data_IF_709177215256
#
_entry.id   IF_709177215256
#
_cell.length_a   1.000
_cell.length_b   1.000
_cell.length_c   1.000
_cell.angle_alpha   90.00
_cell.angle_beta   90.00
_cell.angle_gamma   90.00
#
_symmetry.space_group_name_H-M   'P 1'
#
loop_
_entity.id
_entity.type
_entity.pdbx_description
1 polymer ?
#
# COMPACT_ATOMS: atom_id res chain seq x y z
N UNK A 1 -20.01 -15.31 20.16
CA UNK A 1 -19.15 -16.14 19.58
C UNK A 1 -18.60 -15.55 18.11
N UNK A 2 -17.25 -14.70 18.24
CA UNK A 2 -16.53 -14.69 16.98
C UNK A 2 -16.13 -15.63 16.10
N UNK A 3 -16.89 -15.85 14.88
CA UNK A 3 -16.95 -17.00 14.14
C UNK A 3 -15.16 -16.80 13.28
N UNK A 4 -14.92 -18.02 13.24
CA UNK A 4 -13.19 -18.25 12.20
C UNK A 4 -13.77 -17.17 10.68
N UNK A 5 -15.22 -17.01 10.57
CA UNK A 5 -15.61 -16.23 8.96
C UNK A 5 -15.17 -14.63 9.39
N UNK A 6 -15.72 -13.99 10.66
CA UNK A 6 -15.76 -12.97 10.78
C UNK A 6 -14.53 -12.36 11.25
N UNK A 7 -13.12 -13.10 11.70
CA UNK A 7 -12.37 -13.12 11.64
C UNK A 7 -10.92 -12.70 10.33
N UNK A 8 -11.83 -13.42 9.62
CA UNK A 8 -11.24 -13.99 8.44
C UNK A 8 -11.86 -12.27 7.16
N UNK A 9 -13.11 -11.96 7.52
CA UNK A 9 -13.61 -11.03 7.12
C UNK A 9 -13.12 -9.55 7.73
N UNK A 10 -12.45 -9.51 8.61
CA UNK A 10 -11.91 -8.42 9.46
C UNK A 10 -10.90 -8.32 9.00
N UNK A 11 -9.92 -9.60 9.24
CA UNK A 11 -8.08 -8.76 8.49
C UNK A 11 -8.18 -8.49 6.97
N UNK A 12 -9.44 -9.43 6.13
CA UNK A 12 -9.39 -8.76 4.83
C UNK A 12 -9.64 -7.24 4.48
N UNK A 13 -10.98 -6.55 5.20
CA UNK A 13 -11.34 -5.37 4.66
C UNK A 13 -11.08 -4.10 5.37
N UNK A 14 -10.08 -4.62 6.88
CA UNK A 14 -9.91 -3.45 8.19
C UNK A 14 -8.43 -3.21 8.02
N UNK A 15 -7.96 -1.68 8.24
CA UNK A 15 -6.68 -1.55 8.81
C UNK A 15 -5.80 -1.53 6.88
N UNK A 16 -6.92 -1.74 6.18
CA UNK A 16 -6.36 -0.61 4.75
C UNK A 16 -6.10 0.83 4.39
N UNK A 17 -5.07 0.86 3.91
CA UNK A 17 -4.56 2.26 3.45
C UNK A 17 -5.05 2.70 2.78
N UNK A 18 -5.93 4.04 2.57
CA UNK A 18 -6.60 4.80 1.30
C UNK A 18 -4.88 4.39 0.05
N UNK A 19 -5.24 3.86 -1.04
CA UNK A 19 -4.19 3.57 -1.61
C UNK A 19 -4.49 3.56 -3.41
N UNK A 20 -3.73 4.16 -4.17
CA UNK A 20 -3.31 4.28 -6.13
C UNK A 20 -3.57 2.83 -5.97
N UNK A 21 -4.30 2.41 -6.77
CA UNK A 21 -4.53 1.32 -7.44
C UNK A 21 -4.92 -0.14 -6.12
N UNK A 22 -5.24 0.54 -4.81
CA UNK A 22 -5.75 -0.51 -4.22
C UNK A 22 -6.56 -1.56 -5.03
N UNK A 23 -6.54 -2.68 -4.29
CA UNK A 23 -6.94 -3.73 -4.73
C UNK A 23 -8.77 -4.30 -3.93
N UNK A 24 -8.79 -3.79 -2.89
CA UNK A 24 -9.69 -3.82 -2.01
C UNK A 24 -11.06 -4.30 -2.68
N UNK A 25 -11.25 -3.74 -3.42
CA UNK A 25 -12.90 -3.70 -4.01
C UNK A 25 -12.83 -4.78 -4.96
N UNK A 26 -11.61 -5.07 -5.22
CA UNK A 26 -11.17 -6.12 -6.54
C UNK A 26 -10.99 -7.62 -5.83
N UNK A 27 -10.93 -7.64 -4.94
CA UNK A 27 -10.24 -8.83 -4.11
C UNK A 27 -11.39 -9.98 -4.58
N UNK A 28 -12.48 -9.90 -3.96
CA UNK A 28 -13.60 -10.99 -4.55
C UNK A 28 -13.40 -11.61 -6.03
N UNK A 29 -12.54 -10.96 -6.93
CA UNK A 29 -12.25 -11.27 -8.22
C UNK A 29 -11.04 -12.03 -8.59
N UNK A 30 -10.17 -11.26 -7.83
CA UNK A 30 -9.06 -12.23 -7.58
C UNK A 30 -8.82 -13.33 -7.02
N UNK A 31 -9.43 -13.49 -5.62
CA UNK A 31 -10.22 -14.41 -5.43
C UNK A 31 -10.44 -15.11 -6.02
N UNK A 32 -11.63 -15.20 -6.59
CA UNK A 32 -12.18 -16.47 -7.69
C UNK A 32 -11.37 -16.70 -8.95
N UNK A 33 -10.41 -16.15 -8.89
CA UNK A 33 -9.08 -16.26 -10.19
C UNK A 33 -8.34 -17.38 -9.56
N UNK A 34 -7.67 -16.99 -8.32
CA UNK A 34 -6.58 -17.41 -7.87
C UNK A 34 -6.91 -18.67 -7.19
N UNK A 35 -8.50 -19.06 -6.46
CA UNK A 35 -9.02 -20.25 -6.23
C UNK A 35 -9.25 -21.14 -7.77
N UNK A 36 -9.84 -20.87 -8.65
CA UNK A 36 -9.46 -21.38 -9.99
C UNK A 36 -8.42 -22.04 -10.34
N UNK A 37 -6.95 -21.41 -10.41
CA UNK A 37 -5.91 -21.78 -10.71
C UNK A 37 -5.63 -22.99 -9.19
N UNK A 38 -5.92 -22.58 -7.99
CA UNK A 38 -5.76 -23.33 -7.06
C UNK A 38 -6.71 -25.06 -7.10
N UNK A 39 -7.82 -24.87 -8.13
CA UNK A 39 -8.24 -25.99 -7.97
C UNK A 39 -8.24 -26.54 -9.43
N UNK A 40 -7.46 -26.49 -10.36
CA UNK A 40 -6.40 -26.46 -11.89
C UNK A 40 -5.23 -27.37 -11.26
N UNK A 41 -4.66 -26.66 -10.76
CA UNK A 41 -3.36 -26.93 -9.99
C UNK A 41 -3.42 -27.40 -8.66
N UNK A 42 -3.70 -28.17 -7.99
CA UNK A 42 -4.12 -29.17 -6.56
C UNK A 42 -2.35 -28.56 -5.68
N UNK A 43 -1.51 -28.58 -6.57
CA UNK A 43 -0.09 -29.01 -6.13
C UNK A 43 0.90 -26.90 -5.38
N UNK A 44 -0.25 -26.34 -5.62
CA UNK A 44 0.06 -24.76 -5.38
C UNK A 44 0.25 -24.17 -3.82
N UNK A 45 1.71 -23.83 -3.40
CA UNK A 45 1.86 -24.02 -1.71
C UNK A 45 2.51 -22.61 -1.29
N UNK A 46 2.95 -22.55 -2.45
CA UNK A 46 3.94 -20.91 -2.26
C UNK A 46 3.36 -20.10 -3.22
N UNK A 47 2.90 -18.63 -2.56
CA UNK A 47 3.00 -17.82 -3.58
C UNK A 47 3.92 -16.04 -3.41
N UNK A 48 4.02 -15.56 -4.05
CA UNK A 48 4.74 -14.27 -4.15
C UNK A 48 3.81 -13.30 -4.37
N UNK A 49 3.43 -12.30 -3.60
CA UNK A 49 3.09 -11.09 -4.12
C UNK A 49 4.03 -10.29 -4.14
N UNK A 50 4.35 -9.50 -5.34
CA UNK A 50 5.61 -8.63 -5.83
C UNK A 50 5.65 -7.56 -5.79
N UNK A 51 4.35 -6.52 -5.58
CA UNK A 51 4.49 -5.52 -5.29
C UNK A 51 3.23 -4.86 -4.22
N UNK A 52 3.36 -5.25 -3.26
CA UNK A 52 1.98 -5.50 -2.11
C UNK A 52 1.41 -4.51 -1.84
N UNK A 53 2.00 -3.37 -1.81
CA UNK A 53 1.18 -2.16 -1.38
C UNK A 53 0.94 -1.88 -0.21
N UNK A 54 -0.28 -1.91 -0.37
CA UNK A 54 -1.04 -2.13 1.06
C UNK A 54 -1.45 -3.37 1.87
N UNK A 55 -0.83 -4.31 1.30
CA UNK A 55 -0.82 -5.70 1.47
C UNK A 55 -2.04 -6.50 1.41
N UNK A 56 -3.78 -5.84 0.78
CA UNK A 56 -4.51 -6.58 0.51
C UNK A 56 -4.61 -7.50 0.10
N UNK A 57 -3.57 -8.22 -1.23
CA UNK A 57 -3.73 -9.41 -2.23
C UNK A 57 -2.52 -10.67 -0.93
N UNK A 58 -1.92 -9.71 -0.56
CA UNK A 58 -0.82 -10.56 0.10
C UNK A 58 -1.11 -11.21 1.42
N UNK A 59 -2.34 -10.44 2.39
CA UNK A 59 -3.42 -10.58 3.03
C UNK A 59 -4.76 -12.00 2.61
N UNK A 60 -5.41 -11.73 1.44
CA UNK A 60 -5.95 -12.56 0.64
C UNK A 60 -5.32 -13.87 0.36
N UNK A 61 -3.82 -14.18 -0.11
CA UNK A 61 -2.96 -15.01 -0.65
C UNK A 61 -2.83 -15.77 1.07
N UNK A 62 -2.37 -15.59 2.34
CA UNK A 62 -2.87 -15.80 3.77
C UNK A 62 -3.87 -16.55 3.97
N UNK A 63 -5.19 -15.79 3.71
CA UNK A 63 -6.37 -16.63 3.95
C UNK A 63 -6.47 -17.46 2.87
N UNK A 64 -5.83 -18.20 2.06
CA UNK A 64 -5.98 -19.09 1.33
C UNK A 64 -4.99 -20.68 1.55
N UNK A 65 -4.50 -19.90 2.74
CA UNK A 65 -3.67 -21.15 3.32
C UNK A 65 -2.23 -21.45 2.65
N UNK A 66 -1.57 -20.17 1.75
CA UNK A 66 -0.68 -20.42 0.88
C UNK A 66 0.80 -19.85 2.04
N UNK A 67 1.75 -20.48 1.74
CA UNK A 67 2.84 -20.06 2.39
C UNK A 67 2.91 -18.17 1.20
N UNK A 68 3.48 -17.33 2.16
CA UNK A 68 3.54 -16.05 1.32
C UNK A 68 4.54 -15.30 1.40
N UNK A 69 5.25 -14.73 0.11
CA UNK A 69 6.36 -14.07 0.09
C UNK A 69 5.36 -12.66 -0.39
N UNK A 70 5.94 -11.98 0.35
CA UNK A 70 5.27 -10.37 0.04
C UNK A 70 6.26 -9.35 -0.03
N UNK A 71 6.78 -8.35 -1.46
CA UNK A 71 7.43 -7.65 -1.04
C UNK A 71 7.05 -6.44 -1.79
N UNK A 72 7.40 -4.78 -1.20
CA UNK A 72 7.78 -3.73 -1.83
C UNK A 72 8.63 -2.86 -1.49
N UNK A 73 8.39 -1.64 -2.32
CA UNK A 73 10.14 -1.04 -2.40
C UNK A 73 10.21 0.04 -1.19
N UNK A 74 8.90 0.39 -0.92
CA UNK A 74 8.35 1.11 0.19
C UNK A 74 8.67 0.44 1.52
N UNK A 75 8.84 1.69 2.83
CA UNK A 75 8.60 0.97 3.90
C UNK A 75 7.83 1.31 4.57
N UNK A 76 7.24 2.08 4.34
CA UNK A 76 5.68 2.06 4.96
C UNK A 76 4.64 0.88 4.37
N UNK A 77 5.22 0.39 3.54
CA UNK A 77 4.69 -0.89 3.17
C UNK A 77 5.25 -2.43 3.73
N UNK A 78 6.28 -2.41 3.65
CA UNK A 78 7.09 -3.11 4.46
C UNK A 78 6.69 -3.58 5.85
N UNK A 79 6.39 -2.46 6.94
CA UNK A 79 5.99 -2.35 8.15
C UNK A 79 4.71 -3.07 8.20
N UNK A 80 3.95 -2.10 7.25
CA UNK A 80 1.93 -2.90 6.94
C UNK A 80 2.33 -4.32 6.76
N UNK A 81 2.72 -4.91 5.58
CA UNK A 81 2.82 -6.45 5.17
C UNK A 81 3.86 -6.91 6.82
N UNK A 82 4.80 -6.29 7.21
CA UNK A 82 5.34 -7.20 8.40
C UNK A 82 4.36 -7.63 9.27
N UNK A 83 3.53 -6.55 9.80
CA UNK A 83 2.44 -6.45 10.56
C UNK A 83 1.70 -7.56 10.54
N UNK A 84 0.82 -7.69 9.39
CA UNK A 84 -0.02 -8.37 9.17
C UNK A 84 -0.05 -9.75 8.60
N UNK A 85 1.16 -9.89 8.11
CA UNK A 85 1.81 -11.57 7.59
C UNK A 85 2.40 -12.16 8.86
N UNK A 86 3.45 -11.51 9.49
CA UNK A 86 4.42 -11.97 9.87
C UNK A 86 4.12 -11.89 11.40
N UNK A 87 3.03 -11.74 12.31
CA UNK A 87 2.68 -11.86 13.50
C UNK A 87 0.61 -12.77 12.88
N UNK A 88 1.05 -13.75 13.81
CA UNK A 88 -0.37 -14.78 13.82
C UNK A 88 -1.43 -14.36 15.36
N UNK A 89 -2.01 -14.57 15.34
CA UNK A 89 -3.10 -14.06 16.51
C UNK A 89 -2.41 -14.89 17.99
N UNK A 90 -2.11 -15.97 17.78
CA UNK A 90 -1.39 -16.85 19.14
C UNK A 90 0.39 -16.15 19.55
N UNK A 91 0.38 -15.29 18.76
CA UNK A 91 2.32 -14.20 18.79
C UNK A 91 1.63 -13.30 20.00
N UNK A 92 0.32 -12.81 20.02
CA UNK A 92 -0.12 -11.54 20.70
C UNK A 92 -0.18 -12.27 22.36
N UNK A 93 0.00 -13.22 22.98
CA UNK A 93 0.08 -13.93 23.90
C UNK A 93 1.24 -13.47 24.48
N UNK A 94 2.54 -13.76 23.57
CA UNK A 94 3.59 -13.40 24.19
C UNK A 94 4.49 -11.82 23.94
N UNK A 95 4.00 -11.49 23.13
CA UNK A 95 4.32 -9.65 22.59
C UNK A 95 3.46 -9.11 23.75
N UNK A 96 4.36 -8.05 24.34
CA UNK A 96 4.52 -6.85 24.86
C UNK A 96 4.62 -7.31 26.36
N UNK A 97 5.44 -8.09 26.78
CA UNK A 97 5.38 -9.06 28.19
C UNK A 97 5.79 -7.61 29.29
N UNK A 98 7.10 -7.16 28.70
CA UNK A 98 7.68 -6.29 29.30
C UNK A 98 6.84 -4.67 29.72
N UNK A 99 5.79 -4.25 28.95
CA UNK A 99 4.87 -3.60 28.75
C UNK A 99 3.54 -4.07 29.32
N UNK A 100 3.07 -5.52 29.94
CA UNK A 100 2.27 -6.00 30.59
C UNK A 100 1.12 -6.40 29.06
N UNK A 101 1.38 -6.36 27.94
CA UNK A 101 0.63 -7.05 26.89
C UNK A 101 -0.08 -5.81 25.87
N UNK A 102 -0.01 -6.05 24.81
CA UNK A 102 -0.58 -5.32 23.90
C UNK A 102 -1.53 -4.06 24.22
N UNK A 103 -2.65 -4.40 24.91
CA UNK A 103 -3.80 -3.44 25.34
C UNK A 103 -2.99 -2.35 26.20
N UNK A 104 -2.21 -2.85 27.30
CA UNK A 104 -1.40 -1.85 28.25
C UNK A 104 -0.36 -1.05 27.63
N UNK A 105 0.09 -1.45 26.66
CA UNK A 105 0.92 -0.59 25.77
C UNK A 105 0.46 0.36 25.06
N UNK A 106 -0.75 -0.03 24.42
CA UNK A 106 -1.80 0.58 23.57
C UNK A 106 -2.15 1.77 24.29
N UNK A 107 -2.79 1.70 25.41
CA UNK A 107 -3.19 2.27 26.59
C UNK A 107 -2.56 3.29 26.87
N UNK A 108 -0.97 2.91 27.56
CA UNK A 108 -0.04 3.81 27.73
C UNK A 108 0.19 4.69 27.02
N UNK A 109 0.57 4.90 26.08
CA UNK A 109 1.42 5.56 24.54
C UNK A 109 -0.21 6.24 24.09
N UNK A 110 -1.26 5.63 24.33
CA UNK A 110 -2.22 6.85 23.85
C UNK A 110 -2.82 8.01 25.11
N UNK A 111 -2.43 7.62 26.25
CA UNK A 111 -2.42 8.39 27.49
C UNK A 111 -1.28 9.40 28.03
N UNK A 112 -0.48 9.28 27.09
CA UNK A 112 0.42 10.41 27.06
C UNK A 112 -0.48 11.64 26.43
N UNK A 113 0.13 13.11 27.09
CA UNK A 113 -0.30 14.09 26.60
C UNK A 113 0.21 14.89 26.15
N UNK A 114 1.89 15.11 26.68
CA UNK A 114 2.71 16.06 26.34
C UNK A 114 3.88 15.48 25.46
N UNK A 115 4.70 16.70 24.80
CA UNK A 115 5.81 16.34 24.30
C UNK A 115 6.63 17.46 23.89
N UNK A 116 8.09 17.29 24.38
CA UNK A 116 9.23 18.02 24.02
C UNK A 116 9.34 18.98 22.67
N UNK A 117 9.13 20.11 22.54
CA UNK A 117 9.56 20.98 21.42
C UNK A 117 10.28 20.62 20.57
N UNK A 118 11.44 19.71 20.77
CA UNK A 118 12.76 19.00 20.25
C UNK A 118 12.33 17.70 19.85
N UNK A 119 11.09 17.14 20.18
CA UNK A 119 10.49 15.64 19.73
C UNK A 119 9.56 16.24 18.76
N UNK A 120 9.22 17.17 18.41
CA UNK A 120 8.01 17.89 17.29
C UNK A 120 8.89 17.94 15.84
N UNK A 121 8.04 17.00 15.01
CA UNK A 121 8.13 16.78 13.98
C UNK A 121 7.01 16.78 13.20
N UNK A 122 6.39 16.16 12.92
CA UNK A 122 4.87 16.29 11.85
C UNK A 122 4.58 17.33 12.21
N UNK A 123 4.07 17.62 13.67
CA UNK A 123 3.54 18.89 13.77
C UNK A 123 3.97 20.29 13.61
N UNK A 124 5.39 19.98 13.73
CA UNK A 124 5.93 21.48 13.24
C UNK A 124 5.99 21.77 11.48
N UNK A 125 6.18 20.66 10.96
CA UNK A 125 6.39 20.88 9.15
C UNK A 125 4.99 20.38 8.25
N UNK A 126 4.12 19.54 9.25
CA UNK A 126 3.01 18.98 8.37
C UNK A 126 1.67 19.68 8.84
N UNK A 127 1.52 20.78 9.88
CA UNK A 127 0.47 20.90 10.59
C UNK A 127 0.36 22.34 10.51
N UNK A 128 -0.49 23.18 10.66
CA UNK A 128 -0.65 24.74 11.38
C UNK A 128 -0.20 24.70 12.24
N UNK A 129 -0.05 26.17 13.04
CA UNK A 129 0.34 26.02 14.30
C UNK A 129 -0.83 26.58 15.05
N UNK A 130 -2.11 26.79 14.68
CA UNK A 130 -3.34 27.28 14.87
C UNK A 130 -4.42 26.54 14.06
N UNK A 131 -5.28 25.65 14.48
CA UNK A 131 -6.29 24.77 13.57
C UNK A 131 -7.36 25.64 13.09
N UNK A 132 -8.03 26.87 14.09
CA UNK A 132 -8.82 27.28 14.09
C UNK A 132 -8.29 28.56 13.08
N UNK A 133 -7.64 29.05 12.30
CA UNK A 133 -6.63 30.01 11.76
C UNK A 133 -5.21 30.22 11.26
N UNK A 134 -5.16 28.73 10.42
CA UNK A 134 -4.47 28.35 9.79
C UNK A 134 -3.63 29.30 8.68
N UNK A 135 -2.15 29.35 8.36
CA UNK A 135 -1.54 30.29 7.51
C UNK A 135 -1.98 29.14 6.18
N UNK A 136 -3.02 29.42 5.42
CA UNK A 136 -3.17 29.16 4.08
C UNK A 136 -2.56 29.40 2.97
N UNK A 137 -1.29 30.12 2.80
CA UNK A 137 -0.36 30.45 2.31
C UNK A 137 1.36 30.04 2.51
N UNK A 138 1.53 29.63 4.32
CA UNK A 138 2.60 29.23 4.28
C UNK A 138 2.84 28.05 4.94
N UNK A 139 1.64 27.65 5.60
CA UNK A 139 1.52 26.31 6.29
C UNK A 139 1.40 24.83 5.47
N UNK A 140 1.36 24.07 5.81
CA UNK A 140 0.85 22.73 5.70
C UNK A 140 -0.04 22.18 6.42
N UNK A 141 -1.00 21.47 5.49
CA UNK A 141 -2.37 21.12 6.18
C UNK A 141 -2.59 19.92 6.01
N UNK A 142 -1.97 18.94 6.38
CA UNK A 142 -1.73 17.69 6.11
C UNK A 142 -2.42 16.72 7.08
N UNK A 143 -2.45 17.27 7.90
CA UNK A 143 -3.24 16.57 9.47
C UNK A 143 -3.52 18.32 10.30
N UNK A 144 -4.45 18.31 11.24
CA UNK A 144 -4.42 18.87 12.37
C UNK A 144 -3.59 18.94 13.31
N UNK A 145 -3.02 20.06 13.77
CA UNK A 145 -2.01 20.69 14.96
C UNK A 145 -2.19 19.47 16.07
N UNK A 146 -3.58 19.33 16.58
CA UNK A 146 -3.64 18.04 17.48
C UNK A 146 -3.31 16.87 16.98
N UNK A 147 -3.36 16.52 15.86
CA UNK A 147 -3.18 15.03 14.79
C UNK A 147 -1.94 14.95 14.93
N UNK A 148 -0.89 15.87 14.15
CA UNK A 148 0.22 15.93 14.02
C UNK A 148 1.45 15.87 15.27
N UNK A 149 0.36 16.16 16.38
CA UNK A 149 0.93 15.97 17.72
C UNK A 149 1.00 14.67 18.40
N UNK A 150 -0.34 13.99 18.13
CA UNK A 150 -0.67 12.60 18.47
C UNK A 150 0.49 11.50 17.47
N UNK A 151 0.61 12.40 16.19
CA UNK A 151 1.59 11.33 15.46
C UNK A 151 3.08 11.25 15.94
N UNK A 152 3.45 12.48 16.35
CA UNK A 152 5.23 12.42 17.16
C UNK A 152 5.07 12.02 18.47
N UNK A 153 4.48 12.52 18.80
CA UNK A 153 3.90 11.77 21.01
C UNK A 153 3.96 10.11 20.60
N UNK A 154 2.92 9.56 19.92
CA UNK A 154 2.95 8.08 19.62
C UNK A 154 4.66 7.22 19.17
N UNK A 155 4.30 8.05 17.91
CA UNK A 155 6.13 7.78 17.17
C UNK A 155 7.12 7.77 17.97
N UNK A 156 7.82 8.76 18.61
CA UNK A 156 8.24 9.12 19.51
C UNK A 156 8.47 8.10 20.42
N UNK A 157 7.62 7.66 21.11
CA UNK A 157 7.26 6.24 22.13
C UNK A 157 7.58 4.95 22.12
N UNK A 158 7.16 4.87 20.91
CA UNK A 158 7.48 3.87 19.71
C UNK A 158 8.99 3.22 20.26
N UNK A 159 9.79 4.28 19.75
CA UNK A 159 11.07 4.48 19.08
C UNK A 159 11.91 4.82 20.35
N UNK A 160 11.60 5.23 21.46
CA UNK A 160 11.91 5.05 23.43
C UNK A 160 12.30 3.58 23.70
N UNK A 161 10.61 3.35 23.62
CA UNK A 161 10.65 1.80 24.45
C UNK A 161 11.34 0.71 23.13
N UNK A 162 11.47 0.86 22.00
CA UNK A 162 12.21 0.31 21.54
C UNK A 162 14.12 0.28 21.77
N UNK A 163 13.90 1.39 21.69
CA UNK A 163 15.60 1.61 21.74
C UNK A 163 16.16 1.19 23.36
N UNK A 164 14.93 1.43 24.39
CA UNK A 164 15.18 0.75 25.74
C UNK A 164 14.78 -0.94 25.81
N UNK A 165 14.67 -1.49 24.82
CA UNK A 165 14.46 -2.70 24.79
C UNK A 165 13.16 -3.59 26.07
N UNK A 166 12.17 -2.39 25.82
CA UNK A 166 11.14 -2.54 26.68
C UNK A 166 9.69 -3.18 25.52
N UNK A 167 10.26 -2.99 24.22
CA UNK A 167 9.33 -3.66 23.18
C UNK A 167 11.00 -3.99 21.87
N UNK A 168 10.17 -5.41 21.65
CA UNK A 168 11.28 -5.74 20.00
C UNK A 168 10.71 -5.61 19.22
N UNK A 169 11.42 -5.60 17.77
CA UNK A 169 11.18 -5.47 16.35
C UNK A 169 9.82 -5.73 15.66
N UNK A 170 9.34 -7.09 16.22
CA UNK A 170 7.95 -7.33 16.01
C UNK A 170 6.87 -6.41 16.40
N UNK A 171 7.00 -6.12 17.58
CA UNK A 171 6.10 -5.49 18.41
C UNK A 171 6.18 -3.78 18.03
N UNK A 172 7.48 -3.03 17.72
CA UNK A 172 7.30 -1.72 17.56
C UNK A 172 6.55 -1.92 15.97
N UNK A 173 6.64 -2.82 15.16
CA UNK A 173 6.36 -2.67 13.97
C UNK A 173 4.22 -2.88 14.00
N UNK A 174 4.00 -3.43 14.71
CA UNK A 174 2.56 -3.57 15.00
C UNK A 174 1.64 -3.10 15.62
N UNK A 175 2.58 -2.08 16.54
CA UNK A 175 1.87 -0.60 16.88
C UNK A 175 2.43 0.38 15.64
N UNK A 176 3.67 0.13 15.11
CA UNK A 176 3.57 0.96 13.82
C UNK A 176 2.80 1.03 12.52
N UNK A 177 2.40 0.01 12.78
CA UNK A 177 1.40 -0.52 11.62
C UNK A 177 0.08 -0.07 11.73
N UNK A 178 -0.35 0.51 13.12
CA UNK A 178 -1.56 1.22 13.75
C UNK A 178 -1.66 2.51 13.71
N UNK A 179 -0.26 2.85 14.08
CA UNK A 179 0.01 4.36 13.18
C UNK A 179 0.26 4.47 11.98
N UNK A 180 0.54 4.12 11.09
CA UNK A 180 0.56 4.53 9.76
C UNK A 180 -0.51 4.26 9.00
N UNK A 181 -1.56 3.43 9.64
CA UNK A 181 -3.29 3.20 9.04
C UNK A 181 -3.99 4.25 9.66
N UNK A 182 -3.87 4.96 10.88
CA UNK A 182 -4.18 6.10 11.57
C UNK A 182 -4.04 7.17 10.71
N UNK A 183 -2.49 7.21 10.93
CA UNK A 183 -2.04 8.91 10.07
C UNK A 183 -2.62 8.59 8.34
N UNK A 184 -3.00 7.38 7.42
CA UNK A 184 -3.28 7.49 6.56
C UNK A 184 -4.73 7.92 6.37
N UNK A 185 -5.52 7.57 7.52
CA UNK A 185 -7.05 7.45 7.43
C UNK A 185 -7.71 8.89 7.69
N UNK A 186 -6.57 9.60 8.53
CA UNK A 186 -7.01 10.76 9.20
C UNK A 186 -6.23 12.24 8.60
N UNK A 187 -5.38 11.61 7.31
CA UNK A 187 -4.86 12.86 6.90
C UNK A 187 -6.02 13.77 5.90
N UNK A 188 -5.79 14.89 5.54
CA UNK A 188 -6.40 16.26 4.78
C UNK A 188 -6.03 15.93 3.47
N UNK A 189 -5.90 15.27 2.55
CA UNK A 189 -5.52 14.33 1.29
C UNK A 189 -6.71 14.14 0.67
N UNK A 190 -6.53 13.81 -0.77
CA UNK A 190 -7.60 12.78 -1.27
C UNK A 190 -6.69 11.80 -1.57
N UNK A 191 -5.90 10.87 -0.70
CA UNK A 191 -5.43 9.77 -0.67
C UNK A 191 -3.88 9.20 -1.02
N UNK A 192 -3.12 10.66 -1.17
CA UNK A 192 -1.50 11.04 -2.28
C UNK A 192 -1.06 12.29 -1.05
N UNK A 193 -0.19 11.87 -0.31
CA UNK A 193 0.61 12.88 0.16
C UNK A 193 1.52 14.35 -0.14
N UNK A 194 1.36 14.55 -2.14
CA UNK A 194 1.69 15.29 -2.78
C UNK A 194 1.48 16.18 -2.46
N UNK A 195 -0.08 16.54 -2.08
CA UNK A 195 -0.69 17.90 -1.50
C UNK A 195 -1.72 17.45 -0.94
N UNK A 196 -2.01 18.63 -0.13
CA UNK A 196 -3.00 18.85 0.63
C UNK A 196 -4.49 19.67 0.46
N UNK A 197 -5.41 19.58 1.06
CA UNK A 197 -6.68 20.47 0.97
C UNK A 197 -6.22 22.14 1.28
N UNK A 198 -6.52 23.03 0.59
CA UNK A 198 -7.18 24.40 1.40
C UNK A 198 -7.32 24.53 2.38
N UNK A 199 -7.95 23.80 2.92
CA UNK A 199 -8.58 24.16 4.10
C UNK A 199 -8.77 22.42 4.63
N UNK A 200 -9.28 22.30 6.07
CA UNK A 200 -9.77 20.91 6.68
C UNK A 200 -10.86 20.54 6.32
N UNK A 201 -10.83 19.48 5.49
CA UNK A 201 -11.97 18.71 4.79
C UNK A 201 -12.32 18.94 3.43
N UNK A 202 -11.72 19.26 2.73
CA UNK A 202 -11.56 20.02 1.32
C UNK A 202 -12.92 20.94 1.34
N UNK A 203 -12.97 21.20 0.16
CA UNK A 203 -14.37 22.41 -0.64
C UNK A 203 -15.86 21.84 -0.07
N UNK A 204 -15.94 20.59 -0.04
CA UNK A 204 -17.08 19.81 0.59
C UNK A 204 -17.13 20.00 1.97
N UNK A 205 -16.49 19.75 2.54
CA UNK A 205 -15.93 19.06 3.88
C UNK A 205 -16.92 17.56 4.30
N UNK A 206 -16.69 17.49 3.03
CA UNK A 206 -17.13 15.24 3.51
C UNK A 206 -16.12 14.73 4.02
N UNK A 207 -15.01 14.88 4.26
CA UNK A 207 -14.18 14.17 5.22
C UNK A 207 -13.69 15.15 6.38
N UNK A 208 -14.62 16.53 6.76
CA UNK A 208 -13.99 16.59 8.04
C UNK A 208 -13.98 16.01 9.43
N UNK A 209 -15.13 14.99 9.89
CA UNK A 209 -15.36 14.17 10.40
C UNK A 209 -14.22 13.25 10.81
N UNK A 210 -13.55 12.87 9.86
CA UNK A 210 -12.92 11.65 9.99
C UNK A 210 -11.10 12.52 10.00
N UNK A 211 -11.37 13.64 9.59
CA UNK A 211 -10.11 14.69 10.16
C UNK A 211 -9.26 15.31 10.75
N UNK A 212 -10.78 15.30 12.02
CA UNK A 212 -10.85 16.38 13.14
C UNK A 212 -10.79 14.78 13.46
N UNK A 213 -11.26 13.71 13.85
CA UNK A 213 -11.18 12.55 14.66
C UNK A 213 -9.48 12.26 15.51
N UNK A 214 -9.65 12.25 16.65
CA UNK A 214 -8.18 11.77 17.09
C UNK A 214 -7.59 10.72 16.62
N UNK A 215 -6.47 11.05 16.73
CA UNK A 215 -5.57 9.46 16.50
C UNK A 215 -4.74 9.14 17.48
N UNK A 216 -4.93 7.52 17.67
CA UNK A 216 -4.67 6.97 18.49
C UNK A 216 -4.69 5.38 18.29
N UNK A 217 -3.57 4.73 18.70
CA UNK A 217 -3.13 3.74 18.45
C UNK A 217 -4.26 2.88 18.89
N UNK A 218 -4.55 1.54 17.89
CA UNK A 218 -5.72 0.66 18.37
C UNK A 218 -4.58 -0.81 17.69
N UNK A 219 -5.47 -1.74 17.74
CA UNK A 219 -5.24 -3.25 17.83
C UNK A 219 -5.30 -3.72 16.59
N UNK A 220 -4.41 -4.14 15.61
CA UNK A 220 -4.87 -4.32 14.49
C UNK A 220 -5.38 -5.60 14.06
N UNK A 221 -6.02 -6.25 12.98
CA UNK A 221 -6.45 -7.23 12.82
C UNK A 221 -5.18 -8.06 12.34
N UNK A 222 -5.50 -9.56 12.85
CA UNK A 222 -4.39 -10.39 12.37
C UNK A 222 -5.24 -11.46 12.26
N UNK A 223 -4.60 -12.28 11.36
CA UNK A 223 -4.92 -13.46 11.06
C UNK A 223 -3.47 -15.04 11.18
N UNK A 224 -4.17 -16.17 11.61
CA UNK A 224 -3.33 -17.50 11.79
C UNK A 224 -3.37 -18.32 10.21
N UNK A 225 -1.71 -18.19 10.23
CA UNK A 225 -1.76 -19.26 8.70
C UNK A 225 -0.44 -19.77 8.72
N UNK A 226 -0.20 -20.08 7.26
CA UNK A 226 1.12 -20.54 7.06
C UNK A 226 1.79 -19.49 7.27
N UNK A 227 3.62 -19.76 7.15
CA UNK A 227 4.40 -18.75 7.38
C UNK A 227 4.50 -18.17 6.57
N UNK A 228 4.56 -16.92 6.83
CA UNK A 228 4.74 -15.59 5.73
C UNK A 228 6.12 -14.76 5.55
N UNK A 229 6.75 -13.84 4.67
CA UNK A 229 7.92 -13.57 4.37
C UNK A 229 8.05 -12.33 3.77
N UNK A 230 8.49 -11.51 4.81
CA UNK A 230 8.34 -9.47 3.82
C UNK A 230 9.49 -9.48 3.63
N UNK A 231 9.82 -8.69 2.29
CA UNK A 231 11.08 -8.10 1.79
C UNK A 231 10.75 -6.85 0.77
N UNK A 232 11.89 -6.39 1.39
CA UNK A 232 11.94 -4.52 0.77
C UNK A 232 12.96 -4.38 -0.20
N UNK A 233 12.19 -4.67 -1.24
CA UNK A 233 13.57 -4.85 -2.16
C UNK A 233 12.69 -4.09 -3.51
N UNK A 234 13.78 -3.64 -4.64
CA UNK A 234 13.25 -3.71 -6.29
C UNK A 234 12.62 -5.32 -6.78
N UNK A 235 11.56 -5.05 -7.09
CA UNK A 235 11.23 -6.15 -8.00
C UNK A 235 11.90 -6.88 -8.87
N UNK A 236 12.21 -6.28 -10.06
CA UNK A 236 13.46 -6.66 -10.73
C UNK A 236 14.37 -7.37 -10.23
N UNK A 237 15.19 -6.55 -9.08
CA UNK A 237 16.03 -7.52 -8.42
C UNK A 237 16.20 -8.80 -7.28
N UNK A 238 14.51 -8.67 -6.82
CA UNK A 238 14.23 -9.77 -5.90
C UNK A 238 13.90 -10.86 -6.79
N UNK A 239 13.59 -10.82 -8.21
CA UNK A 239 13.27 -12.11 -8.97
C UNK A 239 14.78 -12.51 -9.25
N UNK A 240 15.28 -12.03 -10.06
CA UNK A 240 16.49 -12.77 -10.10
C UNK A 240 17.02 -13.12 -8.83
N UNK A 241 17.10 -12.91 -7.70
CA UNK A 241 17.71 -13.52 -6.07
C UNK A 241 17.24 -14.89 -5.58
N UNK A 242 15.64 -14.39 -6.19
CA UNK A 242 14.67 -16.14 -5.52
C UNK A 242 14.65 -16.66 -6.51
N UNK A 243 14.03 -17.81 -5.40
CA UNK A 243 13.78 -19.03 -5.99
C UNK A 243 12.50 -19.45 -6.79
N UNK A 244 12.05 -20.42 -7.29
CA UNK A 244 10.58 -20.82 -7.80
C UNK A 244 10.14 -20.60 -7.08
N UNK A 245 8.61 -19.98 -7.22
CA UNK A 245 7.06 -19.55 -6.53
C UNK A 245 6.14 -20.90 -7.72
N UNK A 246 5.33 -21.40 -6.38
CA UNK A 246 4.36 -21.61 -7.55
C UNK A 246 3.06 -20.43 -8.11
N UNK A 247 2.93 -19.42 -7.51
CA UNK A 247 2.27 -18.53 -7.80
C UNK A 247 2.77 -17.28 -7.59
N UNK A 248 2.80 -16.49 -8.48
CA UNK A 248 3.32 -14.72 -8.35
C UNK A 248 2.16 -14.22 -8.96
N UNK A 249 1.63 -13.32 -7.96
CA UNK A 249 0.95 -11.88 -7.97
C UNK A 249 1.65 -10.68 -8.41
N UNK A 250 1.33 -10.13 -9.93
CA UNK A 250 1.86 -9.19 -9.87
C UNK A 250 0.76 -7.93 -10.21
N UNK A 251 0.85 -6.98 -9.53
CA UNK A 251 0.67 -5.57 -9.57
C UNK A 251 1.67 -4.14 -10.11
N UNK A 252 2.35 -3.90 -10.43
CA UNK A 252 3.51 -3.17 -11.32
C UNK A 252 2.80 -1.78 -11.23
N UNK A 253 3.36 -0.99 -10.84
CA UNK A 253 2.70 0.64 -11.39
C UNK A 253 2.59 0.69 -12.98
N UNK A 254 1.37 1.04 -12.76
CA UNK A 254 0.62 0.95 -14.50
C UNK A 254 0.32 2.39 -14.38
N UNK A 255 0.97 3.37 -14.29
CA UNK A 255 0.77 4.78 -14.41
C UNK A 255 2.01 5.74 -13.85
N UNK A 256 2.16 7.05 -14.19
CA UNK A 256 3.11 7.72 -14.00
C UNK A 256 3.46 8.25 -12.57
N UNK A 257 2.67 8.28 -11.90
CA UNK A 257 2.79 8.40 -10.29
C UNK A 257 3.61 7.75 -9.48
N UNK A 258 5.15 8.06 -9.02
CA UNK A 258 5.99 7.47 -8.17
C UNK A 258 5.02 7.27 -7.22
N UNK A 259 5.37 6.19 -6.44
CA UNK A 259 4.54 5.91 -5.23
C UNK A 259 5.71 6.56 -4.02
N UNK A 260 6.90 6.52 -3.89
CA UNK A 260 7.89 7.22 -3.06
C UNK A 260 7.87 8.32 -3.00
N UNK A 261 7.41 9.38 -3.88
CA UNK A 261 6.84 10.82 -3.89
C UNK A 261 5.59 10.78 -3.46
N UNK A 262 4.66 9.96 -3.37
CA UNK A 262 3.19 10.23 -3.50
C UNK A 262 2.74 9.64 -1.88
N UNK A 263 3.97 8.65 -1.68
CA UNK A 263 3.29 8.47 -0.16
C UNK A 263 4.85 9.08 0.87
N UNK A 264 5.70 9.94 0.58
CA UNK A 264 6.72 10.56 1.45
C UNK A 264 6.63 10.28 2.66
N UNK A 265 5.14 11.20 3.20
CA UNK A 265 4.66 11.47 4.76
C UNK A 265 4.36 9.82 5.51
N UNK A 266 3.99 8.85 4.78
CA UNK A 266 3.95 7.86 5.82
C UNK A 266 5.49 7.08 5.45
N UNK A 267 6.52 7.01 4.39
CA UNK A 267 7.92 7.17 4.95
C UNK A 267 8.32 7.99 6.33
N UNK A 268 8.16 8.94 5.92
CA UNK A 268 8.39 9.83 6.83
C UNK A 268 8.25 9.11 7.97
N UNK A 269 7.14 9.05 8.59
CA UNK A 269 6.29 8.48 9.62
C UNK A 269 7.33 7.35 10.02
N UNK A 270 7.47 6.30 9.34
CA UNK A 270 7.23 4.13 9.21
C UNK A 270 8.96 4.80 9.44
N UNK A 271 9.74 5.65 8.90
CA UNK A 271 11.61 5.31 8.85
C UNK A 271 11.79 6.32 9.98
N UNK A 272 11.36 7.34 10.59
CA UNK A 272 11.56 8.63 11.65
C UNK A 272 13.28 9.52 11.62
N UNK A 273 13.18 9.21 10.35
CA UNK A 273 14.71 10.11 10.47
C UNK A 273 15.00 11.70 9.89
N UNK A 274 13.64 12.10 9.98
CA UNK A 274 13.21 13.44 10.53
C UNK A 274 14.09 14.39 9.54
N UNK A 275 14.10 14.27 7.99
CA UNK A 275 14.11 14.78 7.04
C UNK A 275 14.44 16.22 7.31
N UNK A 276 15.97 16.99 7.00
CA UNK A 276 15.17 18.38 6.48
C UNK A 276 14.72 19.07 5.27
N UNK A 277 13.53 19.64 5.82
CA UNK A 277 12.41 20.35 5.31
C UNK A 277 12.44 21.16 5.11
N UNK A 278 12.01 22.30 4.44
CA UNK A 278 11.36 24.29 4.88
C UNK A 278 10.40 23.86 5.28
N UNK A 279 10.06 24.62 6.70
CA UNK A 279 9.10 25.37 7.34
C UNK A 279 7.95 25.74 6.66
N UNK A 280 8.16 26.79 6.31
CA UNK A 280 7.27 27.69 5.27
C UNK A 280 7.48 27.25 3.57
N UNK A 281 5.63 27.21 3.21
CA UNK A 281 6.06 27.18 1.73
C UNK A 281 6.20 28.14 0.57
N UNK A 282 6.31 29.45 1.24
CA UNK A 282 7.43 30.41 0.92
C UNK A 282 8.35 31.17 1.41
N UNK A 283 9.52 31.33 1.37
CA UNK A 283 10.50 31.97 1.84
C UNK A 283 10.96 33.21 0.69
N UNK A 284 11.66 34.22 1.31
CA UNK A 284 11.22 35.75 0.58
C UNK A 284 10.68 35.74 -0.59
N UNK A 285 9.31 35.23 -0.79
CA UNK A 285 8.49 35.69 -1.79
C UNK A 285 8.86 34.31 -3.00
N UNK A 286 9.59 33.56 -2.96
CA UNK A 286 9.86 32.19 -3.49
C UNK A 286 9.06 31.00 -3.08
N UNK A 287 8.97 30.19 -3.82
CA UNK A 287 7.55 28.87 -3.45
C UNK A 287 8.85 28.12 -2.86
N UNK A 288 8.41 27.35 -2.12
CA UNK A 288 9.34 25.97 -1.96
C UNK A 288 8.67 24.52 -2.30
N UNK A 289 9.03 23.79 -1.88
CA UNK A 289 8.20 22.31 -1.94
C UNK A 289 6.87 22.48 -1.54
N UNK A 290 5.58 22.75 -1.89
CA UNK A 290 4.43 22.73 -1.27
C UNK A 290 3.88 21.46 -0.26
N UNK A 291 4.73 20.19 -0.60
CA UNK A 291 4.51 19.15 -0.50
C UNK A 291 5.36 18.53 0.89
N UNK A 292 6.05 19.15 1.55
CA UNK A 292 7.46 18.73 2.24
C UNK A 292 7.89 17.46 1.56
N UNK A 293 8.29 16.99 0.57
CA UNK A 293 8.79 15.78 -0.21
C UNK A 293 10.01 15.63 0.48
N UNK A 294 10.13 14.60 0.74
CA UNK A 294 11.46 13.72 1.09
C UNK A 294 12.52 13.99 -0.23
N UNK A 295 13.57 14.19 0.09
CA UNK A 295 14.63 14.06 -1.77
C UNK A 295 14.84 13.19 -1.79
N UNK A 296 14.82 12.10 -1.02
CA UNK A 296 15.35 10.69 -1.04
C UNK A 296 14.66 9.60 -1.74
N UNK A 297 13.19 9.76 -1.95
CA UNK A 297 12.44 9.56 -2.34
C UNK A 297 12.75 8.93 -3.97
N UNK A 298 13.72 9.96 -4.54
CA UNK A 298 14.50 9.54 -5.92
C UNK A 298 15.30 8.29 -6.14
N UNK A 299 15.35 7.39 -4.59
CA UNK A 299 16.45 6.16 -4.74
C UNK A 299 15.18 4.91 -4.82
N UNK A 300 13.81 5.43 -4.69
CA UNK A 300 12.87 4.09 -4.84
C UNK A 300 11.99 4.52 -6.27
N UNK A 301 12.72 5.30 -7.40
CA UNK A 301 12.20 5.63 -8.21
C UNK A 301 11.82 4.80 -9.38
N UNK A 302 10.34 4.36 -9.31
CA UNK A 302 10.06 3.19 -10.30
C UNK A 302 10.41 3.52 -12.07
N UNK A 303 10.77 2.48 -12.53
CA UNK A 303 11.13 2.76 -13.96
C UNK A 303 9.39 2.23 -15.11
N UNK A 304 8.66 1.24 -13.83
CA UNK A 304 7.27 1.18 -14.34
C UNK A 304 6.60 2.54 -14.76
N UNK A 305 7.07 3.82 -13.77
CA UNK A 305 6.12 5.07 -14.06
C UNK A 305 6.85 5.88 -14.94
N UNK A 306 7.27 5.26 -16.34
CA UNK A 306 7.81 6.44 -17.44
C UNK A 306 7.28 5.21 -18.91
N UNK A 307 6.68 5.97 -19.39
CA UNK A 307 6.15 5.59 -20.67
C UNK A 307 7.43 4.64 -21.72
N UNK A 308 9.07 5.74 -21.11
CA UNK A 308 10.12 4.77 -21.97
C UNK A 308 10.53 3.50 -21.80
N UNK A 309 10.34 3.19 -20.66
CA UNK A 309 10.60 2.03 -19.94
C UNK A 309 10.12 1.20 -19.00
N UNK A 310 8.69 1.34 -18.95
CA UNK A 310 7.88 0.56 -18.13
C UNK A 310 7.73 -0.89 -19.18
N UNK A 311 8.11 -0.86 -20.65
CA UNK A 311 7.46 -2.00 -21.31
C UNK A 311 8.78 -3.05 -21.80
N UNK A 312 10.32 -2.14 -21.60
CA UNK A 312 11.57 -3.30 -20.91
C UNK A 312 12.00 -3.82 -19.72
N UNK A 313 11.43 -3.09 -18.91
CA UNK A 313 11.24 -3.18 -17.17
C UNK A 313 10.04 -4.32 -17.27
N UNK A 314 9.25 -4.34 -17.55
CA UNK A 314 8.19 -5.55 -17.40
C UNK A 314 8.90 -6.88 -17.85
N UNK A 315 9.11 -6.56 -19.58
CA UNK A 315 10.04 -7.66 -19.89
C UNK A 315 11.32 -8.60 -19.33
N UNK A 316 12.06 -7.53 -18.77
CA UNK A 316 13.24 -7.52 -17.95
C UNK A 316 12.68 -8.78 -16.27
N UNK A 317 11.30 -8.27 -15.76
CA UNK A 317 10.97 -8.87 -15.16
C UNK A 317 10.36 -9.83 -14.96
N UNK A 318 9.16 -10.10 -16.36
CA UNK A 318 8.65 -11.02 -16.26
C UNK A 318 9.75 -12.69 -17.41
N UNK A 319 10.97 -12.43 -17.59
CA UNK A 319 12.08 -13.25 -18.15
C UNK A 319 12.73 -13.90 -17.05
N UNK A 320 12.90 -13.03 -15.50
CA UNK A 320 13.68 -13.33 -14.38
C UNK A 320 12.99 -13.67 -13.78
N UNK A 321 11.35 -14.27 -13.72
CA UNK A 321 10.55 -14.60 -12.43
C UNK A 321 10.32 -16.41 -13.33
N UNK A 322 10.47 -16.89 -12.04
CA UNK A 322 10.96 -18.89 -12.09
C UNK A 322 9.26 -18.72 -11.21
N UNK A 323 8.01 -19.13 -11.86
CA UNK A 323 7.01 -19.37 -11.27
C UNK A 323 6.38 -20.32 -11.96
N UNK A 324 5.13 -21.17 -11.52
CA UNK A 324 4.18 -21.83 -12.88
C UNK A 324 3.53 -21.33 -12.95
N UNK A 325 2.64 -20.47 -12.16
CA UNK A 325 1.40 -19.79 -12.08
C UNK A 325 1.94 -18.07 -12.14
N UNK A 326 1.59 -17.43 -13.11
CA UNK A 326 1.65 -15.95 -13.23
C UNK A 326 0.27 -15.05 -13.39
N UNK A 327 0.12 -14.42 -12.48
CA UNK A 327 -1.08 -13.83 -12.38
C UNK A 327 -0.82 -11.83 -12.37
N UNK A 328 -1.27 -11.54 -13.23
CA UNK A 328 -0.81 -9.95 -13.34
C UNK A 328 -2.53 -9.31 -13.45
N UNK A 329 -2.06 -7.87 -12.57
CA UNK A 329 -3.82 -7.10 -12.43
C UNK A 329 -2.92 -6.19 -13.33
N UNK A 330 -4.08 -5.52 -14.42
CA UNK A 330 -3.33 -4.40 -14.70
C UNK A 330 -4.99 -3.66 -15.70
N UNK A 331 -4.78 -2.47 -15.72
CA UNK A 331 -6.09 -1.51 -16.47
C UNK A 331 -5.44 -0.74 -17.34
N UNK A 332 -7.32 -0.95 -18.15
CA UNK A 332 -7.14 0.21 -19.74
C UNK A 332 -6.26 1.51 -19.79
N UNK A 333 -6.28 1.85 -18.26
CA UNK A 333 -5.63 3.50 -18.19
C UNK A 333 -3.89 3.29 -17.90
N UNK A 334 -3.49 2.18 -18.59
CA UNK A 334 -1.88 1.50 -18.06
C UNK A 334 -1.22 2.20 -19.24
N UNK A 335 0.23 2.61 -18.81
CA UNK A 335 1.21 3.39 -19.79
C UNK A 335 1.84 2.05 -20.83
N UNK A 336 1.76 0.89 -20.70
CA UNK A 336 1.79 -0.04 -21.99
C UNK A 336 0.71 -0.59 -22.61
N UNK A 337 0.71 -0.60 -23.71
CA UNK A 337 -0.83 -0.33 -24.61
C UNK A 337 -1.16 -1.98 -24.59
N UNK A 338 -2.43 -2.19 -24.69
CA UNK A 338 -2.64 -4.13 -24.89
C UNK A 338 -2.07 -5.15 -25.33
N UNK A 339 -1.88 -4.27 -26.81
CA UNK A 339 -1.59 -5.33 -27.52
C UNK A 339 0.06 -5.86 -27.04
N UNK A 340 0.87 -4.81 -26.29
CA UNK A 340 2.21 -4.74 -26.26
C UNK A 340 1.86 -6.12 -24.82
N UNK A 341 0.91 -5.40 -24.17
CA UNK A 341 1.36 -7.02 -22.57
C UNK A 341 0.69 -8.16 -23.40
N UNK A 342 -0.38 -8.18 -24.64
CA UNK A 342 -1.16 -9.71 -24.79
C UNK A 342 0.17 -10.08 -25.64
N UNK A 343 1.64 -9.90 -26.56
CA UNK A 343 2.63 -10.26 -26.87
C UNK A 343 3.36 -10.42 -25.63
N UNK A 344 3.84 -9.61 -25.09
CA UNK A 344 4.33 -9.71 -23.86
C UNK A 344 3.96 -11.02 -22.78
N UNK A 345 2.68 -10.92 -22.52
CA UNK A 345 2.64 -11.92 -21.50
C UNK A 345 2.72 -13.33 -22.14
N UNK A 346 1.82 -13.57 -23.29
CA UNK A 346 1.73 -14.49 -24.03
C UNK A 346 2.73 -14.86 -24.59
N UNK A 347 4.02 -14.34 -23.98
CA UNK A 347 5.45 -15.43 -24.15
C UNK A 347 5.69 -15.87 -23.73
N UNK A 348 5.51 -15.87 -21.95
CA UNK A 348 5.75 -16.80 -21.09
C UNK A 348 5.20 -18.07 -20.79
N UNK A 349 3.95 -17.96 -21.38
CA UNK A 349 3.21 -19.54 -21.47
C UNK A 349 1.64 -19.12 -21.94
N UNK A 350 1.11 -20.36 -21.92
CA UNK A 350 -0.64 -20.56 -21.69
C UNK A 350 -1.08 -18.80 -21.21
N UNK A 351 -1.61 -18.12 -22.00
CA UNK A 351 -2.27 -16.68 -21.45
C UNK A 351 -3.83 -16.89 -21.87
N UNK A 352 -4.71 -16.73 -20.32
CA UNK A 352 -5.77 -16.12 -20.11
C UNK A 352 -6.10 -15.03 -19.26
N UNK A 353 -7.42 -14.36 -20.21
CA UNK A 353 -7.85 -12.86 -19.52
C UNK A 353 -8.99 -13.38 -18.90
N UNK A 354 -8.85 -12.60 -17.65
CA UNK A 354 -10.42 -12.36 -17.18
C UNK A 354 -10.63 -11.01 -16.84
N UNK A 355 -12.05 -10.42 -16.71
CA UNK A 355 -12.18 -9.20 -16.82
C UNK A 355 -12.98 -8.60 -15.90
N UNK A 356 -13.08 -7.60 -15.27
CA UNK A 356 -14.23 -7.42 -14.17
C UNK A 356 -14.11 -5.67 -14.64
N UNK A 357 -15.53 -5.62 -14.96
CA UNK A 357 -16.02 -4.10 -15.22
C UNK A 357 -16.34 -3.38 -13.65
N UNK A 358 -15.25 -2.61 -13.53
CA UNK A 358 -15.23 -1.35 -11.92
C UNK A 358 -15.36 -0.03 -12.66
N UNK A 359 -16.09 0.53 -11.58
CA UNK A 359 -16.43 1.70 -11.78
C UNK A 359 -15.39 2.71 -11.13
N UNK A 360 -14.96 3.34 -11.53
CA UNK A 360 -14.13 4.61 -11.15
C UNK A 360 -14.53 5.40 -9.90
N UNK A 361 -14.00 5.17 -8.97
CA UNK A 361 -14.43 6.71 -7.68
C UNK A 361 -13.90 7.49 -8.12
N UNK A 362 -14.88 8.74 -8.67
CA UNK A 362 -14.12 10.11 -9.14
C UNK A 362 -14.07 11.16 -7.99
N UNK A 363 -12.62 11.47 -7.23
CA UNK A 363 -12.96 12.71 -7.19
C UNK A 363 -12.57 14.07 -8.21
N UNK A 364 -13.85 14.50 -8.20
CA UNK A 364 -13.63 15.80 -8.76
C UNK A 364 -13.88 16.01 -9.97
N UNK A 365 -14.63 16.92 -10.40
CA UNK A 365 -15.28 17.67 -11.74
C UNK A 365 -16.48 16.51 -12.67
N UNK A 366 -17.67 17.37 -12.34
CA UNK A 366 -18.60 16.91 -13.56
C UNK A 366 -17.88 17.26 -15.35
N UNK A 367 -17.54 16.38 -15.75
CA UNK A 367 -17.78 16.92 -17.13
C UNK A 367 -19.00 15.47 -17.62
N UNK A 368 -20.38 16.02 -18.20
CA UNK A 368 -21.07 15.16 -19.07
C UNK A 368 -20.71 15.14 -20.68
N UNK A 369 -19.65 13.88 -19.86
CA UNK A 369 -19.31 13.50 -21.37
C UNK A 369 -18.39 11.97 -21.39
N UNK A 370 -19.41 11.11 -21.68
CA UNK A 370 -19.22 9.10 -21.54
C UNK A 370 -18.07 9.16 -20.23
N UNK A 371 -19.33 8.31 -19.65
CA UNK A 371 -19.19 7.32 -18.22
C UNK A 371 -18.19 5.96 -19.08
N UNK A 372 -16.75 6.30 -19.62
CA UNK A 372 -15.99 5.28 -19.85
C UNK A 372 -15.94 4.48 -18.42
N UNK A 373 -16.42 3.10 -18.57
CA UNK A 373 -16.13 2.14 -17.26
C UNK A 373 -14.60 1.69 -17.50
N UNK A 374 -13.52 1.54 -16.81
CA UNK A 374 -12.62 1.08 -16.71
C UNK A 374 -12.40 -0.15 -16.18
N UNK A 375 -12.05 -1.25 -17.31
CA UNK A 375 -12.25 -2.30 -16.89
C UNK A 375 -10.22 -2.76 -16.45
N UNK A 376 -10.82 -3.67 -15.18
CA UNK A 376 -9.23 -4.55 -14.89
C UNK A 376 -9.00 -5.47 -15.02
N UNK A 377 -8.29 -5.71 -15.86
CA UNK A 377 -7.97 -6.90 -16.30
C UNK A 377 -6.75 -8.15 -15.29
N UNK A 378 -7.59 -9.61 -15.24
CA UNK A 378 -6.48 -10.22 -14.93
C UNK A 378 -5.80 -10.98 -15.72
N UNK A 379 -4.35 -11.42 -16.22
CA UNK A 379 -3.59 -11.91 -16.70
C UNK A 379 -3.28 -12.98 -16.18
N UNK A 380 -4.04 -14.00 -16.84
CA UNK A 380 -3.26 -15.32 -16.00
C UNK A 380 -2.32 -16.80 -16.79
N UNK A 381 -1.61 -16.85 -16.88
CA UNK A 381 -0.22 -17.40 -17.10
C UNK A 381 0.22 -18.92 -16.49
N UNK A 382 -0.23 -19.55 -17.40
CA UNK A 382 0.26 -21.09 -17.16
C UNK A 382 1.77 -21.32 -17.79
N UNK A 383 3.07 -21.05 -17.38
CA UNK A 383 4.16 -20.98 -17.72
C UNK A 383 4.51 -22.44 -18.32
N UNK A 384 4.04 -23.55 -17.38
CA UNK A 384 4.26 -25.02 -17.91
C UNK A 384 3.67 -25.46 -19.31
N UNK A 385 2.30 -24.82 -19.84
CA UNK A 385 1.47 -24.46 -20.67
C UNK A 385 1.91 -23.68 -22.17
N UNK A 386 2.08 -24.33 -23.33
CA UNK A 386 2.17 -22.76 -24.30
C UNK A 386 0.95 -22.56 -25.07
N UNK A 387 1.27 -21.52 -25.46
CA UNK A 387 -0.03 -20.95 -26.60
C UNK A 387 -0.50 -21.65 -27.35
N UNK A 388 -1.45 -22.24 -27.89
CA UNK A 388 -1.19 -22.67 -29.76
C UNK A 388 -2.39 -21.84 -29.91
N UNK A 389 -1.75 -21.11 -30.93
CA UNK A 389 -2.68 -20.43 -32.15
C UNK A 389 -4.07 -20.03 -31.34
N UNK A 390 -4.20 -19.27 -30.56
CA UNK A 390 -5.58 -18.46 -30.28
C UNK A 390 -5.34 -17.03 -29.67
N UNK A 391 -4.03 -16.24 -30.28
CA UNK A 391 -4.27 -14.95 -29.48
C UNK A 391 -5.12 -13.99 -30.45
N UNK A 392 -5.00 -14.35 -32.08
CA UNK A 392 -5.43 -13.47 -32.59
C UNK A 392 -7.27 -13.91 -32.62
N UNK A 393 -7.30 -14.63 -31.72
CA UNK A 393 -9.14 -15.23 -31.72
C UNK A 393 -9.64 -14.05 -30.97
N UNK A 394 -8.76 -14.10 -29.53
CA UNK A 394 -9.35 -13.25 -28.91
C UNK A 394 -9.27 -11.54 -28.74
N UNK A 395 -8.28 -10.92 -29.72
CA UNK A 395 -8.12 -10.04 -29.81
C UNK A 395 -9.80 -9.24 -30.80
N UNK A 396 -10.26 -10.39 -31.63
CA UNK A 396 -11.74 -9.43 -32.07
C UNK A 396 -12.66 -9.78 -31.46
N UNK A 397 -12.85 -10.67 -30.21
CA UNK A 397 -13.56 -10.27 -28.99
C UNK A 397 -13.92 -8.88 -28.46
N UNK A 398 -12.46 -8.39 -28.08
CA UNK A 398 -12.68 -7.08 -27.22
C UNK A 398 -12.72 -6.27 -28.15
N UNK A 399 -12.19 -6.48 -29.70
CA UNK A 399 -12.48 -5.11 -30.62
C UNK A 399 -14.09 -4.96 -30.74
N UNK A 400 -14.83 -5.61 -30.51
CA UNK A 400 -16.46 -6.00 -30.39
C UNK A 400 -16.68 -4.73 -29.43
N UNK A 401 -16.49 -5.26 -27.77
CA UNK A 401 -16.66 -4.56 -26.58
C UNK A 401 -16.21 -2.96 -26.63
N UNK A 402 -15.34 -2.34 -27.34
CA UNK A 402 -15.00 -1.08 -27.16
C UNK A 402 -15.80 -0.20 -28.20
#
# INVERSE_FOLDING_TARGET
MITNTDIKDEYLKENLIAYIGNKRRLLPFIKNTILSILEEDGNIKTALDLFAGSGSVSRLLKTLNLEVYSNDWEYYSYILNYAHLSIDIEDLDNMFIHTGGAENTINMINSIKYIDDDDRYISKYYAPLNDDNPDLINERLFYTHYNAERIDIIRNNIDKLYKNNAINKKEAYYLMASLIYQAATHTNTSGVFKAFHAGFGGRNKDALHRILAPISLNKIPLYSGKKCYVSMEDANKFVVKNKHFDLVYLDPPYNQHQYGSNYHLLNTIALWDKPAINKNIYINGKKTDKGGIRKDWIKTKSMYCYKKTAKETLINLLNNIDARHIVMSYSTDGIIEYDDLLSILGSRGKLEIVTSEYTKYRGAKRSIVNKTKNIEYLFVINTQKRNYNNINKKLKYIENIR
#
